data_IF_333153202470
#
_entry.id   IF_333153202470
#
_cell.length_a   1.000
_cell.length_b   1.000
_cell.length_c   1.000
_cell.angle_alpha   90.00
_cell.angle_beta   90.00
_cell.angle_gamma   90.00
#
_symmetry.space_group_name_H-M   'P 1'
#
loop_
_entity.id
_entity.type
_entity.pdbx_description
1 polymer ?
#
# COMPACT_ATOMS: atom_id res chain seq x y z
N UNK A 1 -104.40 29.57 10.87
CA UNK A 1 -104.14 29.48 11.95
C UNK A 1 -104.27 31.19 12.67
N UNK A 2 -104.12 31.98 11.87
CA UNK A 2 -104.27 33.61 12.41
C UNK A 2 -105.41 34.38 12.11
N UNK A 3 -106.56 33.66 11.26
CA UNK A 3 -107.92 34.67 11.42
C UNK A 3 -108.65 34.27 12.31
N UNK A 4 -108.45 33.44 13.23
CA UNK A 4 -109.84 33.33 14.50
C UNK A 4 -109.16 34.24 15.83
N UNK A 5 -107.57 34.34 16.04
CA UNK A 5 -106.98 35.05 17.20
C UNK A 5 -107.26 36.37 16.40
N UNK A 6 -107.19 36.76 15.47
CA UNK A 6 -107.64 38.16 15.57
C UNK A 6 -109.16 38.68 15.01
N UNK A 7 -109.67 37.09 14.75
CA UNK A 7 -111.14 38.43 14.73
C UNK A 7 -112.23 38.01 16.07
N UNK A 8 -111.21 37.51 16.91
CA UNK A 8 -111.36 37.64 18.59
C UNK A 8 -111.06 38.77 18.62
N UNK A 9 -109.70 39.35 18.12
CA UNK A 9 -108.91 40.58 19.27
C UNK A 9 -109.82 42.58 18.56
N UNK A 10 -110.35 42.11 17.22
CA UNK A 10 -110.98 42.65 16.37
C UNK A 10 -112.90 43.32 17.06
N UNK A 11 -113.57 42.07 17.48
CA UNK A 11 -114.51 41.82 17.86
C UNK A 11 -114.28 42.52 19.48
N UNK A 12 -113.42 42.36 20.42
CA UNK A 12 -112.82 42.89 22.01
C UNK A 12 -112.93 44.40 21.43
N UNK A 13 -112.03 44.57 20.41
CA UNK A 13 -111.86 46.14 19.95
C UNK A 13 -113.66 46.56 19.69
N UNK A 14 -114.79 45.86 19.06
CA UNK A 14 -115.31 47.04 18.76
C UNK A 14 -116.75 47.06 19.78
N UNK A 15 -116.62 45.95 21.14
CA UNK A 15 -117.22 45.79 22.41
C UNK A 15 -116.76 47.30 23.13
N UNK A 16 -115.72 47.93 23.36
CA UNK A 16 -114.88 49.11 23.87
C UNK A 16 -115.76 50.15 23.16
N UNK A 17 -116.31 50.18 22.21
CA UNK A 17 -116.47 51.04 21.50
C UNK A 17 -118.11 51.12 21.42
N UNK A 18 -118.83 50.19 21.34
CA UNK A 18 -120.07 50.24 20.86
C UNK A 18 -120.73 49.54 22.46
N UNK A 19 -121.55 50.54 23.41
CA UNK A 19 -121.92 50.05 24.22
C UNK A 19 -123.38 49.24 24.76
N UNK A 20 -124.10 49.92 23.58
CA UNK A 20 -125.33 49.40 23.41
C UNK A 20 -125.47 47.54 22.14
N UNK A 21 -126.17 46.81 22.83
CA UNK A 21 -126.59 45.09 22.47
C UNK A 21 -126.57 45.42 21.08
N UNK A 22 -127.82 45.97 20.43
CA UNK A 22 -127.67 45.61 18.85
C UNK A 22 -126.60 46.32 18.27
N UNK A 23 -126.34 47.30 18.30
CA UNK A 23 -125.19 47.92 17.35
C UNK A 23 -124.27 47.29 17.04
N UNK A 24 -123.71 46.85 18.58
CA UNK A 24 -122.33 45.73 19.05
C UNK A 24 -123.13 44.42 17.57
N UNK A 25 -124.42 43.56 17.42
CA UNK A 25 -124.83 42.70 16.93
C UNK A 25 -124.39 42.95 15.82
N UNK A 26 -124.93 44.03 15.09
CA UNK A 26 -124.80 44.51 13.68
C UNK A 26 -123.21 44.38 12.91
N UNK A 27 -122.46 45.23 14.01
CA UNK A 27 -121.07 45.73 13.13
C UNK A 27 -120.04 44.39 13.61
N UNK A 28 -120.27 43.54 14.33
CA UNK A 28 -119.80 42.46 14.52
C UNK A 28 -120.49 41.62 13.11
N UNK A 29 -121.40 41.03 12.77
CA UNK A 29 -122.32 41.21 11.58
C UNK A 29 -121.77 41.54 10.46
N UNK A 30 -121.21 42.52 10.38
CA UNK A 30 -120.62 43.37 8.98
C UNK A 30 -119.31 43.00 9.15
N UNK A 31 -118.41 43.22 10.41
CA UNK A 31 -117.00 42.35 10.74
C UNK A 31 -116.70 41.06 10.16
N UNK A 32 -117.54 40.57 10.59
CA UNK A 32 -117.31 38.89 9.69
C UNK A 32 -117.64 38.27 8.56
N UNK A 33 -118.89 39.67 7.70
CA UNK A 33 -119.57 38.95 6.45
C UNK A 33 -118.43 39.87 5.28
N UNK A 34 -117.87 41.44 5.86
CA UNK A 34 -116.62 41.71 4.79
C UNK A 34 -115.45 41.46 4.81
N UNK A 35 -114.95 41.22 6.12
CA UNK A 35 -113.49 41.34 6.24
C UNK A 35 -113.25 40.27 6.45
N UNK A 36 -113.79 39.35 7.39
CA UNK A 36 -113.48 37.36 6.88
C UNK A 36 -114.34 36.73 6.13
N UNK A 37 -115.32 37.13 5.08
CA UNK A 37 -116.18 36.23 4.52
C UNK A 37 -116.98 35.39 4.92
N UNK A 38 -117.10 35.25 6.57
CA UNK A 38 -118.11 33.74 6.80
C UNK A 38 -119.49 34.84 7.29
N UNK A 39 -120.39 33.91 6.81
CA UNK A 39 -121.51 34.27 6.87
C UNK A 39 -122.18 34.44 8.22
N UNK A 40 -122.25 35.34 8.49
CA UNK A 40 -123.10 35.56 10.03
C UNK A 40 -124.45 34.84 10.54
N UNK A 41 -124.28 33.92 11.22
CA UNK A 41 -125.46 33.25 11.94
C UNK A 41 -125.32 33.41 13.29
N UNK A 42 -127.08 33.29 13.76
CA UNK A 42 -127.67 33.50 14.95
C UNK A 42 -126.48 33.16 16.60
N UNK A 43 -126.50 31.74 15.80
CA UNK A 43 -125.42 31.13 16.75
C UNK A 43 -123.50 31.54 17.12
N UNK A 44 -122.93 31.68 16.18
CA UNK A 44 -121.52 32.41 16.18
C UNK A 44 -122.25 34.02 17.00
N UNK A 45 -122.93 34.58 16.22
CA UNK A 45 -122.97 36.19 16.95
C UNK A 45 -123.50 35.59 18.50
N UNK A 46 -124.04 34.99 18.74
CA UNK A 46 -124.45 34.57 20.11
C UNK A 46 -122.97 34.57 21.26
N UNK A 47 -122.04 33.44 20.48
CA UNK A 47 -121.05 32.96 21.27
C UNK A 47 -119.90 33.64 21.17
N UNK A 48 -119.98 35.38 20.45
CA UNK A 48 -119.06 36.33 19.91
C UNK A 48 -119.49 37.34 20.81
N UNK A 49 -120.39 37.61 20.83
CA UNK A 49 -121.18 39.37 21.33
C UNK A 49 -121.77 38.69 22.88
N UNK A 50 -121.67 37.56 23.47
CA UNK A 50 -122.08 37.08 24.76
C UNK A 50 -123.26 38.09 25.63
N UNK A 51 -124.04 38.72 25.28
CA UNK A 51 -124.96 39.64 25.50
C UNK A 51 -126.58 39.62 25.70
N UNK A 52 -127.23 40.39 26.01
CA UNK A 52 -128.74 40.14 25.58
C UNK A 52 -129.64 39.14 25.83
N UNK A 53 -130.95 38.79 25.33
CA UNK A 53 -131.70 38.17 25.28
C UNK A 53 -131.30 36.73 24.49
N UNK A 54 -132.11 35.51 24.02
CA UNK A 54 -131.78 34.76 23.22
C UNK A 54 -132.16 34.91 21.83
N UNK A 55 -133.89 36.10 21.95
CA UNK A 55 -133.84 36.14 20.31
C UNK A 55 -133.25 37.29 19.84
N UNK A 56 -132.44 38.15 20.75
CA UNK A 56 -131.31 39.62 19.96
C UNK A 56 -130.32 39.26 19.03
N UNK A 57 -129.43 38.21 18.89
CA UNK A 57 -128.87 37.44 17.55
C UNK A 57 -129.65 37.14 16.67
N UNK A 58 -130.80 36.91 16.49
CA UNK A 58 -131.68 36.62 15.72
C UNK A 58 -132.62 37.64 14.40
N UNK A 59 -132.82 38.77 15.30
CA UNK A 59 -133.66 39.77 15.15
C UNK A 59 -131.93 40.96 14.96
N UNK A 60 -131.20 40.82 14.61
CA UNK A 60 -130.01 41.76 14.50
C UNK A 60 -129.33 41.10 13.08
N UNK A 61 -129.74 39.68 12.76
CA UNK A 61 -129.14 39.28 11.86
C UNK A 61 -130.16 39.33 10.81
N UNK A 62 -131.53 39.65 11.10
CA UNK A 62 -132.66 39.58 9.89
C UNK A 62 -132.41 41.02 9.36
N UNK A 63 -132.07 42.10 10.36
CA UNK A 63 -132.05 43.38 10.06
C UNK A 63 -130.74 43.41 9.31
N UNK A 64 -129.53 43.07 9.37
CA UNK A 64 -128.06 43.40 9.24
C UNK A 64 -128.28 43.00 7.55
N UNK A 65 -129.40 41.70 6.98
CA UNK A 65 -129.21 41.42 5.92
C UNK A 65 -130.77 42.15 5.22
N UNK A 66 -131.47 42.75 6.20
CA UNK A 66 -132.47 43.65 5.28
C UNK A 66 -131.88 44.83 5.04
N UNK A 67 -130.97 45.46 5.55
CA UNK A 67 -130.28 46.96 5.45
C UNK A 67 -129.23 46.46 4.35
N UNK A 68 -128.48 45.14 4.34
CA UNK A 68 -127.45 45.37 3.31
C UNK A 68 -128.29 44.82 2.01
N UNK A 69 -129.34 44.09 1.67
CA UNK A 69 -129.96 44.11 0.36
C UNK A 69 -130.86 45.55 0.53
N UNK A 70 -130.99 46.60 0.92
CA UNK A 70 -131.67 47.60 0.43
C UNK A 70 -130.41 48.46 -0.04
N UNK A 71 -129.57 48.69 0.84
CA UNK A 71 -128.33 48.94 0.31
C UNK A 71 -127.79 48.88 -0.84
N UNK A 72 -127.48 47.25 -1.18
CA UNK A 72 -126.82 46.75 -2.25
C UNK A 72 -128.00 46.79 -3.63
N UNK A 73 -129.21 46.93 -3.14
CA UNK A 73 -130.35 47.55 -4.06
C UNK A 73 -129.84 48.71 -5.16
N UNK A 74 -129.63 48.89 -6.09
CA UNK A 74 -129.37 49.88 -7.11
C UNK A 74 -130.79 50.02 -7.54
N UNK A 75 -132.09 50.87 -7.05
CA UNK A 75 -133.10 51.03 -7.84
C UNK A 75 -132.91 52.58 -8.53
N UNK A 76 -132.89 52.30 -9.72
CA UNK A 76 -133.30 54.39 -10.35
C UNK A 76 -134.71 54.13 -10.10
N UNK A 77 -134.83 54.67 -9.05
CA UNK A 77 -136.29 55.59 -8.49
C UNK A 77 -136.75 56.89 -8.50
N UNK A 78 -136.73 57.22 -10.25
CA UNK A 78 -137.14 58.31 -10.50
C UNK A 78 -138.48 58.47 -10.94
N UNK A 79 -139.56 59.30 -10.63
CA UNK A 79 -140.93 58.99 -10.42
C UNK A 79 -141.72 58.98 -11.69
N UNK A 80 -140.84 59.55 -12.82
CA UNK A 80 -141.47 60.32 -13.96
C UNK A 80 -140.76 58.77 -15.37
N UNK A 81 -140.11 57.82 -14.90
CA UNK A 81 -139.44 56.98 -15.72
C UNK A 81 -140.59 55.61 -16.29
N UNK A 82 -140.90 55.26 -17.41
CA UNK A 82 -141.69 53.92 -17.47
C UNK A 82 -140.71 52.85 -17.02
N UNK A 83 -141.75 52.12 -16.05
CA UNK A 83 -140.92 50.99 -15.97
C UNK A 83 -139.87 49.82 -17.00
N UNK A 84 -140.62 50.02 -18.39
CA UNK A 84 -140.19 49.29 -19.02
C UNK A 84 -138.57 49.98 -19.59
N UNK A 85 -138.42 51.11 -19.43
CA UNK A 85 -136.78 52.08 -19.80
C UNK A 85 -136.24 51.56 -18.05
N UNK A 86 -136.88 51.15 -17.24
CA UNK A 86 -135.57 51.09 -16.14
C UNK A 86 -135.39 49.90 -16.03
N UNK A 87 -135.63 49.01 -16.57
CA UNK A 87 -135.92 47.46 -16.90
C UNK A 87 -134.60 47.35 -17.86
N UNK A 88 -134.89 47.73 -18.98
CA UNK A 88 -133.71 48.09 -20.00
C UNK A 88 -132.32 48.57 -19.77
N UNK A 89 -132.38 49.93 -18.91
CA UNK A 89 -131.51 50.33 -18.83
C UNK A 89 -130.56 49.27 -17.21
N UNK A 90 -131.98 48.67 -16.70
CA UNK A 90 -130.70 47.91 -15.57
C UNK A 90 -130.31 46.77 -16.39
N UNK A 91 -130.71 46.12 -17.29
CA UNK A 91 -130.13 44.84 -18.22
C UNK A 91 -128.56 45.36 -18.86
N UNK A 92 -129.07 46.69 -19.38
CA UNK A 92 -127.72 47.32 -20.10
C UNK A 92 -126.45 47.27 -18.81
N UNK A 93 -126.68 48.25 -17.85
CA UNK A 93 -125.52 48.25 -17.14
C UNK A 93 -125.23 47.04 -16.16
N UNK A 94 -126.45 45.65 -16.24
CA UNK A 94 -125.60 44.59 -16.08
C UNK A 94 -124.42 43.73 -16.77
N UNK A 95 -125.35 43.72 -17.87
CA UNK A 95 -124.61 43.34 -18.87
C UNK A 95 -122.93 43.65 -19.14
N UNK A 96 -122.71 45.21 -19.18
CA UNK A 96 -121.83 46.03 -19.28
C UNK A 96 -120.46 45.52 -17.39
N UNK A 97 -121.81 45.48 -16.39
CA UNK A 97 -120.62 45.06 -15.25
C UNK A 97 -120.56 43.94 -15.55
N UNK A 98 -120.75 42.76 -16.05
CA UNK A 98 -120.35 41.20 -16.63
C UNK A 98 -119.60 41.15 -17.23
N UNK A 99 -119.28 41.94 -19.09
CA UNK A 99 -118.32 42.07 -19.46
C UNK A 99 -116.92 42.20 -19.43
N UNK A 100 -116.75 43.61 -18.25
CA UNK A 100 -116.00 44.62 -17.61
C UNK A 100 -115.36 43.60 -16.74
N UNK A 101 -115.93 42.91 -15.73
CA UNK A 101 -115.38 41.45 -14.83
C UNK A 101 -115.30 40.44 -15.24
N UNK A 102 -115.88 40.16 -16.88
CA UNK A 102 -114.64 39.45 -17.49
C UNK A 102 -113.63 39.16 -18.30
N UNK A 103 -113.85 40.50 -18.32
CA UNK A 103 -112.42 41.33 -19.15
C UNK A 103 -111.40 41.59 -18.12
N UNK A 104 -111.77 41.67 -16.96
CA UNK A 104 -110.87 42.07 -15.60
C UNK A 104 -110.53 40.76 -15.37
N UNK A 105 -111.15 39.53 -14.92
CA UNK A 105 -111.01 38.09 -14.81
C UNK A 105 -110.29 37.63 -16.06
N UNK A 106 -110.33 38.01 -16.84
CA UNK A 106 -109.07 37.50 -18.26
C UNK A 106 -107.90 37.95 -18.24
N UNK A 107 -107.23 39.29 -17.87
CA UNK A 107 -106.78 39.54 -17.90
C UNK A 107 -105.77 39.31 -16.63
N UNK A 108 -106.47 39.60 -15.53
CA UNK A 108 -105.71 38.59 -14.26
C UNK A 108 -104.99 37.43 -14.38
N UNK A 109 -106.12 36.83 -15.08
CA UNK A 109 -105.37 34.60 -15.70
C UNK A 109 -104.07 35.49 -16.30
N UNK A 110 -104.18 36.42 -17.54
CA UNK A 110 -103.39 36.04 -18.28
C UNK A 110 -101.78 36.66 -17.92
N UNK A 111 -101.99 37.70 -16.97
CA UNK A 111 -101.25 38.23 -15.85
C UNK A 111 -100.30 37.06 -15.24
N UNK A 112 -101.16 36.50 -14.57
CA UNK A 112 -100.94 34.87 -13.61
C UNK A 112 -99.92 34.04 -14.16
N UNK A 113 -100.75 33.60 -15.46
CA UNK A 113 -99.66 32.96 -16.15
C UNK A 113 -98.24 33.55 -16.37
N UNK A 114 -97.95 34.72 -17.02
CA UNK A 114 -97.02 35.37 -17.14
C UNK A 114 -96.10 35.26 -15.68
N UNK A 115 -96.69 35.95 -14.77
CA UNK A 115 -95.88 35.82 -13.57
C UNK A 115 -95.39 34.41 -13.25
N UNK A 116 -96.11 32.94 -13.94
CA UNK A 116 -95.72 31.64 -13.16
C UNK A 116 -94.54 31.72 -14.37
N UNK A 117 -94.77 31.78 -15.70
CA UNK A 117 -93.86 31.36 -16.36
C UNK A 117 -92.12 32.50 -16.18
N UNK A 118 -92.60 33.77 -15.64
CA UNK A 118 -91.19 34.58 -15.29
C UNK A 118 -90.32 33.67 -14.30
N UNK A 119 -91.30 33.42 -13.14
CA UNK A 119 -90.64 32.66 -11.65
C UNK A 119 -90.40 31.23 -12.24
N UNK A 120 -90.70 30.64 -12.82
CA UNK A 120 -90.09 29.30 -14.06
C UNK A 120 -88.76 29.59 -14.45
N UNK A 121 -88.94 30.73 -15.47
CA UNK A 121 -87.55 30.84 -15.99
C UNK A 121 -86.50 31.60 -14.65
N UNK A 122 -87.02 32.39 -13.79
CA UNK A 122 -85.79 32.93 -13.00
C UNK A 122 -85.38 31.64 -12.12
N UNK A 123 -86.20 30.42 -11.88
CA UNK A 123 -85.92 29.16 -11.38
C UNK A 123 -84.68 28.28 -12.08
N UNK A 124 -85.27 28.46 -13.19
CA UNK A 124 -84.48 27.42 -14.22
C UNK A 124 -82.88 28.12 -14.34
N UNK A 125 -83.22 29.02 -14.45
CA UNK A 125 -81.60 30.48 -14.22
C UNK A 125 -80.58 30.03 -13.31
N UNK A 126 -81.42 30.39 -11.80
CA UNK A 126 -80.66 30.19 -10.86
C UNK A 126 -80.04 28.94 -10.74
N UNK A 127 -81.33 27.60 -11.06
CA UNK A 127 -80.70 26.28 -10.67
C UNK A 127 -79.05 26.04 -11.96
N UNK A 128 -79.65 26.08 -12.94
CA UNK A 128 -78.33 26.67 -13.90
C UNK A 128 -76.88 27.10 -13.36
N UNK A 129 -77.30 28.31 -12.73
CA UNK A 129 -76.10 28.59 -12.60
C UNK A 129 -75.69 28.70 -10.89
N UNK A 130 -76.37 27.67 -10.43
CA UNK A 130 -75.98 26.60 -8.90
C UNK A 130 -74.98 25.61 -10.27
N UNK A 131 -75.85 25.11 -11.21
CA UNK A 131 -75.24 24.03 -11.38
C UNK A 131 -73.50 24.38 -11.88
N UNK A 132 -73.32 25.02 -12.92
CA UNK A 132 -71.84 26.00 -13.27
C UNK A 132 -71.59 26.01 -12.52
N UNK A 133 -71.50 26.73 -11.04
CA UNK A 133 -70.85 27.07 -9.86
C UNK A 133 -70.10 25.48 -9.00
N UNK A 134 -71.00 24.74 -9.13
CA UNK A 134 -70.80 23.66 -8.72
C UNK A 134 -69.83 22.75 -9.50
N UNK A 135 -70.08 22.92 -10.83
CA UNK A 135 -68.81 21.98 -12.04
C UNK A 135 -67.69 23.17 -11.62
N UNK A 136 -67.77 24.50 -12.05
CA UNK A 136 -66.72 25.29 -11.46
C UNK A 136 -65.47 24.87 -10.13
N UNK A 137 -66.41 24.81 -9.17
CA UNK A 137 -65.57 24.27 -8.28
C UNK A 137 -65.23 23.08 -7.71
N UNK A 138 -66.08 22.39 -8.46
CA UNK A 138 -65.24 20.65 -8.51
C UNK A 138 -64.07 20.66 -9.87
N UNK A 139 -63.83 21.62 -10.30
CA UNK A 139 -62.75 21.44 -11.67
C UNK A 139 -61.26 22.21 -10.89
N UNK A 140 -62.00 23.08 -10.11
CA UNK A 140 -60.96 23.87 -9.12
C UNK A 140 -60.02 23.06 -8.36
N UNK A 141 -60.93 22.10 -7.51
CA UNK A 141 -60.46 21.23 -7.00
C UNK A 141 -60.06 19.93 -7.59
N UNK A 142 -60.32 19.64 -8.24
CA UNK A 142 -59.64 18.76 -9.33
C UNK A 142 -58.22 19.16 -9.60
N UNK A 143 -58.06 20.51 -10.31
CA UNK A 143 -57.03 20.74 -10.91
C UNK A 143 -56.01 21.38 -9.79
N UNK A 144 -56.55 21.97 -8.12
CA UNK A 144 -55.16 21.87 -7.01
C UNK A 144 -54.74 20.63 -6.86
N UNK A 145 -55.32 19.67 -7.20
CA UNK A 145 -55.40 18.73 -6.38
C UNK A 145 -54.16 17.53 -7.52
N UNK A 146 -54.32 18.04 -8.88
CA UNK A 146 -53.16 17.86 -9.59
C UNK A 146 -51.94 18.91 -9.85
N UNK A 147 -52.19 20.00 -9.10
CA UNK A 147 -51.06 20.47 -8.62
C UNK A 147 -50.23 20.16 -7.72
N UNK A 148 -50.97 20.34 -6.75
CA UNK A 148 -50.34 19.53 -5.85
C UNK A 148 -49.78 18.06 -6.06
N UNK A 149 -49.85 17.40 -6.75
CA UNK A 149 -49.26 16.08 -6.75
C UNK A 149 -48.15 16.46 -8.16
N UNK A 150 -48.74 17.13 -8.48
CA UNK A 150 -47.14 17.64 -9.48
C UNK A 150 -46.03 18.21 -8.83
N UNK A 151 -46.02 19.13 -7.72
CA UNK A 151 -45.71 19.98 -6.90
C UNK A 151 -44.70 18.78 -6.04
N UNK A 152 -45.47 17.89 -5.47
CA UNK A 152 -44.58 16.73 -4.97
C UNK A 152 -44.06 15.83 -6.01
N UNK A 153 -44.53 15.72 -6.99
CA UNK A 153 -43.26 14.68 -8.11
C UNK A 153 -41.95 16.22 -8.21
N UNK A 154 -42.38 16.84 -8.78
CA UNK A 154 -41.26 17.78 -8.57
C UNK A 154 -40.43 17.93 -7.90
N UNK A 155 -40.73 17.91 -6.39
CA UNK A 155 -39.93 17.77 -4.88
C UNK A 155 -39.09 16.73 -5.06
N UNK A 156 -39.91 15.42 -5.25
CA UNK A 156 -38.97 14.10 -5.11
C UNK A 156 -38.21 13.96 -5.88
N UNK A 157 -38.64 14.28 -7.26
CA UNK A 157 -37.35 14.59 -8.32
C UNK A 157 -35.95 15.60 -7.47
N UNK A 158 -36.46 16.31 -7.53
CA UNK A 158 -35.06 17.64 -6.84
C UNK A 158 -34.18 16.80 -6.00
N UNK A 159 -34.94 15.99 -5.05
CA UNK A 159 -34.27 14.97 -3.78
C UNK A 159 -33.37 13.86 -4.41
N UNK A 160 -34.32 12.93 -5.30
CA UNK A 160 -33.41 12.38 -5.87
C UNK A 160 -32.30 12.61 -6.98
N UNK A 161 -32.16 13.96 -7.57
CA UNK A 161 -31.36 14.30 -8.63
C UNK A 161 -30.06 15.22 -7.80
N UNK A 162 -30.21 15.51 -6.45
CA UNK A 162 -29.25 15.74 -5.18
C UNK A 162 -28.62 14.81 -4.55
N UNK A 163 -29.25 13.41 -4.16
CA UNK A 163 -28.79 12.44 -4.24
C UNK A 163 -27.50 11.64 -5.42
N UNK A 164 -28.42 11.85 -6.47
CA UNK A 164 -27.58 11.49 -7.66
C UNK A 164 -26.06 12.09 -7.90
N UNK A 165 -26.05 13.66 -7.60
CA UNK A 165 -24.82 14.45 -8.19
C UNK A 165 -24.34 14.39 -6.95
N UNK A 166 -24.52 13.80 -5.72
CA UNK A 166 -23.85 13.47 -4.49
C UNK A 166 -22.75 12.01 -4.86
N UNK A 167 -23.63 11.07 -5.56
CA UNK A 167 -23.16 9.80 -5.39
C UNK A 167 -22.32 9.84 -6.82
N UNK A 168 -22.24 10.64 -7.77
CA UNK A 168 -21.57 11.19 -9.10
C UNK A 168 -20.39 11.73 -8.01
N UNK A 169 -20.36 12.86 -7.54
CA UNK A 169 -19.22 13.39 -7.02
C UNK A 169 -18.49 12.90 -6.20
N UNK A 170 -19.29 11.83 -5.42
CA UNK A 170 -18.40 10.74 -4.50
C UNK A 170 -17.57 9.62 -5.83
N UNK A 171 -18.26 9.46 -6.61
CA UNK A 171 -17.70 8.27 -7.58
C UNK A 171 -16.09 9.48 -8.42
N UNK A 172 -16.46 10.37 -8.47
CA UNK A 172 -15.58 11.31 -9.41
C UNK A 172 -14.22 11.55 -8.82
N UNK A 173 -14.47 11.73 -7.10
CA UNK A 173 -13.84 12.13 -5.86
C UNK A 173 -12.76 10.80 -6.15
N UNK A 174 -13.30 9.31 -5.57
CA UNK A 174 -12.98 8.14 -5.64
C UNK A 174 -11.88 7.96 -7.21
N UNK A 175 -12.27 8.11 -8.21
CA UNK A 175 -11.59 7.89 -9.13
C UNK A 175 -10.57 8.52 -9.54
N UNK A 176 -10.88 10.16 -8.87
CA UNK A 176 -9.21 10.94 -9.19
C UNK A 176 -8.33 10.32 -7.82
N UNK A 177 -8.59 9.23 -6.81
CA UNK A 177 -7.91 9.41 -5.39
C UNK A 177 -7.43 7.94 -6.28
N UNK A 178 -8.09 7.12 -7.28
CA UNK A 178 -7.23 5.99 -7.64
C UNK A 178 -6.01 6.55 -8.53
N UNK A 179 -6.78 6.90 -9.60
CA UNK A 179 -5.48 7.70 -10.47
C UNK A 179 -4.62 7.89 -9.77
N UNK A 180 -4.68 8.87 -9.00
CA UNK A 180 -3.22 9.04 -7.95
C UNK A 180 -2.71 8.21 -7.14
N UNK A 181 -3.13 7.52 -6.72
CA UNK A 181 -2.44 5.98 -6.35
C UNK A 181 -1.47 5.16 -7.42
N UNK A 182 -2.76 4.99 -8.72
CA UNK A 182 -1.71 4.74 -9.74
C UNK A 182 -1.09 5.24 -10.08
N UNK A 183 -0.67 6.60 -10.42
CA UNK A 183 0.49 7.24 -10.78
C UNK A 183 1.36 7.17 -9.64
N UNK A 184 1.12 7.72 -8.20
CA UNK A 184 2.22 7.06 -7.55
C UNK A 184 3.08 5.61 -7.54
N UNK A 185 2.24 4.99 -7.45
CA UNK A 185 2.89 3.47 -7.79
C UNK A 185 3.35 2.92 -8.55
N UNK A 186 3.41 3.49 -9.84
CA UNK A 186 4.19 3.72 -11.30
C UNK A 186 5.34 4.30 -10.83
N UNK A 187 5.20 5.65 -10.52
CA UNK A 187 6.69 6.33 -10.11
C UNK A 187 7.40 5.87 -9.55
N UNK A 188 6.88 5.08 -8.32
CA UNK A 188 7.27 3.95 -7.33
C UNK A 188 8.07 2.97 -8.17
N UNK A 189 7.58 2.21 -8.84
CA UNK A 189 8.03 0.91 -10.09
C UNK A 189 9.05 1.17 -10.91
N UNK A 190 9.04 2.64 -11.45
CA UNK A 190 10.24 2.87 -12.26
C UNK A 190 11.75 3.61 -11.61
N UNK A 191 10.97 3.81 -10.11
CA UNK A 191 12.24 4.64 -9.17
C UNK A 191 12.97 2.94 -8.85
N UNK A 192 12.20 1.99 -8.39
CA UNK A 192 12.82 0.60 -8.25
C UNK A 192 13.20 0.05 -9.46
N UNK A 193 12.70 0.24 -10.27
CA UNK A 193 13.05 -0.43 -11.76
C UNK A 193 14.65 0.13 -12.23
N UNK A 194 14.64 1.26 -11.96
CA UNK A 194 16.03 2.57 -12.04
C UNK A 194 17.10 1.84 -10.98
N UNK A 195 16.80 1.90 -9.65
CA UNK A 195 18.04 1.28 -8.63
C UNK A 195 18.21 -0.22 -8.66
N UNK A 196 17.38 -1.05 -8.92
CA UNK A 196 17.72 -2.23 -9.74
C UNK A 196 18.93 -2.76 -10.87
N UNK A 197 18.71 -1.46 -11.53
CA UNK A 197 19.14 -1.65 -13.05
C UNK A 197 20.54 -1.25 -12.80
N UNK A 198 20.83 0.43 -11.46
CA UNK A 198 22.16 0.73 -11.60
C UNK A 198 22.53 -0.46 -10.03
N UNK A 199 21.62 -0.89 -9.34
CA UNK A 199 22.73 -1.90 -8.72
C UNK A 199 23.23 -2.95 -9.25
N UNK A 200 22.59 -3.51 -10.42
CA UNK A 200 22.61 -4.85 -11.37
C UNK A 200 24.12 -4.41 -12.17
N UNK A 201 23.98 -3.00 -12.38
CA UNK A 201 25.17 -2.68 -12.87
C UNK A 201 26.66 -2.45 -12.30
N UNK A 202 26.31 -2.53 -11.04
CA UNK A 202 27.41 -2.23 -10.15
C UNK A 202 27.85 -3.38 -9.29
N UNK A 203 27.25 -4.50 -9.88
CA UNK A 203 27.16 -5.89 -8.75
C UNK A 203 28.20 -6.22 -10.39
N UNK A 204 27.82 -6.02 -11.42
CA UNK A 204 28.67 -7.28 -12.65
C UNK A 204 29.79 -6.13 -12.74
N UNK A 205 30.35 -4.73 -12.40
CA UNK A 205 31.29 -4.21 -12.63
C UNK A 205 32.15 -4.72 -11.31
N UNK A 206 31.90 -4.95 -10.15
CA UNK A 206 32.64 -5.64 -9.43
C UNK A 206 32.60 -7.10 -9.15
N UNK A 207 31.91 -8.01 -9.91
CA UNK A 207 32.54 -9.20 -10.51
C UNK A 207 33.57 -9.28 -11.85
N UNK A 208 33.26 -8.23 -12.56
CA UNK A 208 34.24 -8.17 -13.35
C UNK A 208 35.94 -7.49 -12.97
N UNK A 209 36.20 -6.63 -11.57
CA UNK A 209 37.02 -6.59 -10.88
C UNK A 209 37.29 -7.24 -10.41
N UNK A 210 36.58 -8.11 -9.95
CA UNK A 210 37.40 -9.45 -9.17
C UNK A 210 37.93 -10.43 -10.34
N UNK A 211 37.21 -10.58 -11.08
CA UNK A 211 37.76 -11.73 -12.09
C UNK A 211 39.11 -11.36 -12.77
N UNK A 212 39.26 -9.91 -13.02
CA UNK A 212 40.10 -9.48 -13.25
C UNK A 212 41.51 -9.73 -12.47
N UNK A 213 41.27 -9.60 -11.01
CA UNK A 213 42.26 -9.53 -10.33
C UNK A 213 42.07 -10.96 -10.01
N UNK A 214 41.45 -12.10 -10.11
CA UNK A 214 41.49 -13.45 -10.26
C UNK A 214 42.87 -13.99 -11.40
N UNK A 215 42.43 -13.19 -12.33
CA UNK A 215 43.18 -13.55 -13.20
C UNK A 215 44.77 -13.09 -13.60
N UNK A 216 44.81 -12.04 -13.05
CA UNK A 216 46.12 -11.57 -12.40
C UNK A 216 46.52 -12.24 -11.39
N UNK A 217 46.13 -12.25 -9.97
CA UNK A 217 47.01 -13.40 -9.36
C UNK A 217 47.18 -14.84 -10.03
N UNK A 218 46.21 -15.22 -11.03
CA UNK A 218 46.56 -16.55 -11.38
C UNK A 218 47.82 -16.20 -12.63
N UNK A 219 47.73 -15.39 -13.54
CA UNK A 219 49.12 -14.96 -14.18
C UNK A 219 50.64 -15.00 -13.38
N UNK A 220 50.38 -14.24 -12.06
CA UNK A 220 51.58 -14.17 -11.39
C UNK A 220 52.07 -15.39 -10.95
N UNK A 221 50.98 -16.13 -10.46
CA UNK A 221 51.38 -17.11 -9.38
C UNK A 221 51.98 -18.48 -10.82
N UNK A 222 51.49 -18.62 -11.74
CA UNK A 222 52.05 -18.80 -13.39
C UNK A 222 53.91 -18.64 -13.33
N UNK A 223 53.87 -17.17 -13.53
CA UNK A 223 55.13 -16.93 -13.67
C UNK A 223 55.96 -17.01 -12.64
N UNK A 224 55.98 -17.15 -11.22
CA UNK A 224 56.30 -17.79 -10.02
C UNK A 224 56.83 -18.88 -10.24
N UNK A 225 55.65 -19.92 -10.76
CA UNK A 225 55.67 -21.48 -10.72
C UNK A 225 57.09 -21.71 -11.94
N UNK A 226 56.96 -20.69 -12.94
CA UNK A 226 57.99 -21.26 -13.99
C UNK A 226 59.07 -20.52 -13.55
N UNK A 227 59.30 -19.50 -12.79
CA UNK A 227 60.80 -19.06 -12.63
C UNK A 227 61.16 -20.04 -11.09
N UNK A 228 60.20 -20.69 -10.51
CA UNK A 228 60.84 -21.60 -9.69
C UNK A 228 61.54 -22.82 -10.41
N UNK A 229 60.33 -23.66 -11.27
CA UNK A 229 60.67 -24.67 -12.25
C UNK A 229 62.36 -24.09 -13.10
N UNK A 230 62.99 -22.99 -13.16
CA UNK A 230 64.24 -22.55 -14.17
C UNK A 230 65.23 -23.07 -13.11
N UNK A 231 64.83 -21.83 -11.93
CA UNK A 231 65.65 -22.12 -11.15
C UNK A 231 65.79 -23.66 -10.22
N UNK A 232 65.26 -24.31 -10.40
CA UNK A 232 65.33 -25.62 -9.54
C UNK A 232 65.98 -26.52 -10.92
N UNK A 233 66.06 -26.61 -12.29
CA UNK A 233 66.71 -27.11 -13.05
C UNK A 233 68.31 -26.41 -13.18
N UNK A 234 68.31 -24.92 -12.87
CA UNK A 234 69.59 -24.42 -12.56
C UNK A 234 70.68 -24.86 -11.50
N UNK A 235 69.72 -25.11 -10.74
CA UNK A 235 70.45 -25.56 -9.41
C UNK A 235 70.60 -27.17 -9.29
N UNK A 236 69.81 -28.34 -9.88
CA UNK A 236 69.58 -29.57 -10.50
C UNK A 236 71.12 -29.11 -11.38
N UNK A 237 71.75 -28.55 -12.33
CA UNK A 237 72.22 -28.63 -13.38
C UNK A 237 73.86 -28.16 -12.88
N UNK A 238 73.58 -27.00 -11.36
CA UNK A 238 75.41 -27.03 -10.70
C UNK A 238 75.31 -28.21 -9.98
N UNK A 239 74.21 -28.86 -9.36
CA UNK A 239 74.02 -30.06 -8.26
C UNK A 239 74.79 -31.03 -9.49
N UNK A 240 74.74 -31.49 -10.86
CA UNK A 240 75.33 -32.54 -11.21
C UNK A 240 76.60 -32.35 -11.74
N UNK A 241 76.75 -30.65 -12.15
CA UNK A 241 78.29 -30.32 -11.94
C UNK A 241 79.20 -30.47 -10.73
N UNK A 242 79.01 -30.12 -9.73
CA UNK A 242 79.37 -30.62 -8.38
C UNK A 242 80.01 -31.43 -8.26
N UNK A 243 79.04 -32.70 -8.32
CA UNK A 243 79.00 -33.88 -8.14
C UNK A 243 80.37 -34.82 -9.62
N UNK A 244 79.87 -33.91 -10.58
CA UNK A 244 81.06 -34.62 -11.68
C UNK A 244 82.08 -33.73 -11.50
N UNK A 245 82.55 -32.88 -10.61
CA UNK A 245 83.76 -32.24 -10.32
C UNK A 245 84.44 -33.14 -8.98
N UNK A 246 83.19 -33.24 -7.86
CA UNK A 246 83.96 -34.39 -7.02
C UNK A 246 84.49 -35.78 -7.30
N UNK A 247 83.53 -36.07 -8.45
CA UNK A 247 84.14 -37.66 -8.88
C UNK A 247 85.24 -37.43 -9.51
N UNK A 248 85.38 -36.40 -10.29
CA UNK A 248 86.72 -36.01 -11.00
C UNK A 248 87.52 -35.75 -9.91
N UNK A 249 87.72 -35.06 -9.24
CA UNK A 249 88.57 -34.87 -7.65
C UNK A 249 88.98 -36.19 -6.73
N UNK A 250 87.98 -37.11 -6.63
CA UNK A 250 88.21 -38.49 -6.23
C UNK A 250 88.68 -39.24 -7.39
N UNK A 251 88.42 -39.01 -8.41
CA UNK A 251 89.25 -39.58 -9.46
C UNK A 251 90.88 -39.43 -9.38
N UNK A 252 91.40 -38.44 -9.39
CA UNK A 252 92.49 -37.91 -9.49
C UNK A 252 93.60 -38.37 -8.21
N UNK A 253 92.43 -38.41 -6.80
CA UNK A 253 92.87 -38.86 -5.61
C UNK A 253 93.64 -40.09 -5.53
N UNK A 254 92.46 -40.79 -6.13
CA UNK A 254 92.72 -42.41 -6.69
C UNK A 254 93.57 -42.76 -7.23
N UNK A 255 93.89 -41.81 -8.22
CA UNK A 255 95.26 -42.30 -9.36
C UNK A 255 96.44 -41.60 -8.37
N UNK A 256 96.40 -40.67 -7.88
CA UNK A 256 97.63 -39.79 -6.63
C UNK A 256 97.78 -40.61 -5.67
N UNK A 257 97.30 -41.56 -5.54
CA UNK A 257 96.91 -42.75 -3.81
C UNK A 257 98.01 -43.87 -4.65
N UNK A 258 97.51 -44.33 -5.62
CA UNK A 258 98.07 -45.73 -6.56
C UNK A 258 99.63 -45.36 -6.82
N UNK A 259 99.74 -44.21 -7.37
CA UNK A 259 101.15 -43.61 -7.91
C UNK A 259 101.67 -43.80 -6.55
N UNK A 260 101.37 -43.12 -5.17
CA UNK A 260 102.07 -42.84 -4.33
C UNK A 260 102.49 -44.56 -3.86
N UNK A 261 101.23 -45.33 -3.89
CA UNK A 261 101.51 -46.74 -3.63
C UNK A 261 102.84 -47.67 -4.48
N UNK A 262 102.25 -47.12 -5.88
CA UNK A 262 103.79 -47.69 -6.68
C UNK A 262 104.86 -47.43 -6.43
N UNK A 263 105.13 -46.13 -5.68
CA UNK A 263 106.31 -45.06 -5.29
C UNK A 263 106.96 -45.94 -3.92
N UNK A 264 106.31 -46.02 -2.77
CA UNK A 264 106.28 -46.75 -1.96
C UNK A 264 106.64 -47.95 -2.19
N UNK A 265 106.18 -48.96 -2.69
CA UNK A 265 106.53 -49.87 -3.65
C UNK A 265 107.87 -50.42 -4.21
N UNK A 266 107.92 -49.45 -5.17
CA UNK A 266 109.51 -49.47 -5.66
C UNK A 266 110.63 -48.77 -4.20
N UNK A 267 109.97 -48.28 -3.73
CA UNK A 267 111.23 -47.75 -2.40
C UNK A 267 111.25 -48.70 -1.74
N UNK A 268 110.27 -50.05 -1.36
CA UNK A 268 110.71 -51.01 -0.60
C UNK A 268 111.33 -51.92 -1.21
N UNK A 269 111.07 -52.04 -2.26
CA UNK A 269 111.95 -52.90 -2.98
C UNK A 269 113.52 -52.72 -3.14
N UNK A 270 113.71 -51.32 -3.47
CA UNK A 270 115.06 -50.66 -2.95
C UNK A 270 115.66 -50.56 -1.62
N UNK A 271 114.63 -50.16 -0.87
CA UNK A 271 115.27 -50.89 0.78
C UNK A 271 115.83 -52.35 0.88
N UNK A 272 114.55 -53.36 0.35
CA UNK A 272 115.35 -54.57 0.34
C UNK A 272 116.15 -54.87 -0.15
N UNK A 273 116.69 -54.27 -1.34
CA UNK A 273 117.80 -54.82 -2.14
C UNK A 273 119.40 -53.73 -1.45
N UNK A 274 118.51 -53.17 -0.84
CA UNK A 274 120.03 -52.36 -0.31
C UNK A 274 120.25 -52.92 1.25
N UNK A 275 119.24 -53.17 2.07
CA UNK A 275 119.35 -54.26 3.23
C UNK A 275 120.37 -55.53 2.96
N UNK A 276 119.89 -55.96 1.53
CA UNK A 276 120.59 -57.26 1.04
C UNK A 276 122.18 -56.92 0.68
N UNK A 277 122.14 -55.73 -0.17
CA UNK A 277 123.89 -55.65 -0.24
C UNK A 277 124.14 -55.02 1.15
N UNK A 278 123.62 -54.42 1.96
CA UNK A 278 124.54 -54.28 3.69
C UNK A 278 124.59 -55.46 4.10
N UNK A 279 123.73 -56.92 4.25
CA UNK A 279 123.53 -57.79 4.99
C UNK A 279 125.15 -58.71 3.94
N UNK A 280 125.21 -58.65 2.76
CA UNK A 280 126.67 -59.17 1.82
C UNK A 280 127.30 -58.14 2.24
N UNK A 281 127.94 -56.48 2.47
CA UNK A 281 128.79 -56.11 2.89
C UNK A 281 129.09 -56.15 4.42
N UNK A 282 128.33 -56.75 5.19
CA UNK A 282 128.33 -57.02 6.34
C UNK A 282 128.93 -58.57 6.93
N UNK A 283 128.80 -59.36 6.08
CA UNK A 283 128.85 -60.63 6.29
C UNK A 283 130.50 -60.69 5.40
N UNK A 284 130.97 -59.82 4.38
CA UNK A 284 132.66 -59.48 4.36
C UNK A 284 132.87 -59.31 4.65
N UNK A 285 132.72 -58.25 5.68
CA UNK A 285 133.35 -57.03 6.90
C UNK A 285 133.49 -58.06 7.75
N UNK A 286 132.47 -59.46 8.16
CA UNK A 286 132.90 -60.05 9.23
C UNK A 286 134.33 -61.16 8.65
N UNK A 287 133.83 -61.72 7.48
CA UNK A 287 134.90 -62.35 6.64
C UNK A 287 136.62 -61.70 7.15
N UNK A 288 136.15 -60.90 6.65
CA UNK A 288 137.57 -60.09 6.97
C UNK A 288 138.14 -59.37 8.22
N UNK A 289 137.17 -59.56 9.08
CA UNK A 289 137.60 -58.79 10.72
C UNK A 289 138.07 -60.78 11.13
N UNK A 290 137.44 -61.39 10.58
CA UNK A 290 137.97 -62.90 10.99
C UNK A 290 139.13 -62.92 10.71
N UNK A 291 139.47 -62.77 9.18
CA UNK A 291 141.39 -63.06 8.81
C UNK A 291 142.17 -62.17 9.06
N UNK A 292 141.59 -60.83 9.66
CA UNK A 292 142.07 -59.80 10.35
C UNK A 292 142.45 -60.58 11.87
N UNK A 293 141.96 -60.80 12.71
CA UNK A 293 141.70 -61.69 13.96
C UNK A 293 143.27 -62.89 13.59
N UNK A 294 143.01 -63.53 13.26
CA UNK A 294 144.09 -64.91 12.74
C UNK A 294 145.37 -64.31 12.11
N UNK A 295 145.60 -62.85 11.30
CA UNK A 295 146.76 -62.62 10.80
C UNK A 295 147.87 -61.68 12.29
N UNK A 296 146.52 -61.02 13.22
CA UNK A 296 146.89 -60.76 14.93
C UNK A 296 147.81 -61.78 15.34
N UNK A 297 146.77 -62.95 15.73
CA UNK A 297 146.99 -64.14 16.82
C UNK A 297 148.68 -64.60 15.95
N UNK A 298 148.61 -64.54 14.44
CA UNK A 298 150.15 -64.69 14.07
C UNK A 298 151.45 -64.09 14.11
N UNK A 299 150.78 -62.84 14.74
CA UNK A 299 151.97 -61.48 14.91
C UNK A 299 152.02 -62.09 16.37
N UNK A 300 150.85 -62.10 17.19
CA UNK A 300 151.20 -62.21 19.03
C UNK A 300 151.93 -63.48 19.37
N UNK A 301 151.96 -64.32 18.31
CA UNK A 301 152.90 -65.63 18.35
C UNK A 301 154.19 -65.55 17.98
N UNK A 302 154.37 -64.42 16.71
CA UNK A 302 155.77 -63.91 16.41
C UNK A 302 156.78 -62.82 17.64
N UNK A 303 155.59 -62.02 18.24
CA UNK A 303 155.55 -60.87 18.86
C UNK A 303 156.62 -61.70 20.48
N UNK A 304 155.70 -63.09 21.20
CA UNK A 304 156.30 -63.68 22.15
C UNK A 304 157.34 -64.44 22.06
N UNK A 305 157.52 -64.88 20.65
CA UNK A 305 158.83 -65.55 20.46
C UNK A 305 160.20 -64.04 20.64
N UNK A 306 159.76 -63.07 19.84
CA UNK A 306 161.13 -62.05 19.89
C UNK A 306 160.88 -61.85 21.42
N UNK A 307 160.05 -61.61 22.44
CA UNK A 307 160.35 -61.32 23.45
C UNK A 307 161.27 -62.47 24.62
N UNK A 308 161.21 -63.53 24.01
CA UNK A 308 161.93 -64.71 24.58
C UNK A 308 163.29 -64.40 24.53
N UNK A 309 163.49 -64.31 23.31
CA UNK A 309 164.80 -64.03 22.47
C UNK A 309 165.62 -62.65 23.41
N UNK A 310 164.78 -61.78 24.17
CA UNK A 310 165.28 -60.52 24.38
C UNK A 310 165.46 -60.76 25.96
N UNK A 311 164.59 -61.35 26.21
CA UNK A 311 164.89 -62.00 27.44
C UNK A 311 166.10 -63.05 27.69
N UNK A 312 166.57 -63.53 27.16
CA UNK A 312 168.03 -64.49 27.06
C UNK A 312 168.96 -63.48 27.01
N UNK A 313 168.88 -62.71 26.05
CA UNK A 313 169.72 -61.34 26.31
C UNK A 313 170.40 -60.90 26.83
N UNK A 314 169.24 -60.17 28.06
CA UNK A 314 169.36 -59.72 28.94
C UNK A 314 170.12 -60.14 30.08
N UNK A 315 169.65 -61.86 30.42
CA UNK A 315 170.75 -62.31 31.12
C UNK A 315 172.46 -62.61 31.16
N UNK A 316 172.34 -62.72 30.21
CA UNK A 316 174.27 -62.41 29.18
C UNK A 316 174.70 -61.25 29.68
N UNK A 317 173.93 -59.97 29.76
CA UNK A 317 174.43 -58.58 29.96
C UNK A 317 175.17 -58.82 31.97
N UNK A 318 174.11 -59.13 32.80
CA UNK A 318 174.20 -59.15 33.97
C UNK A 318 175.48 -59.45 34.18
N UNK A 319 176.04 -60.95 34.30
CA UNK A 319 177.26 -61.75 34.35
C UNK A 319 178.54 -60.83 33.67
N UNK A 320 178.00 -60.07 32.73
CA UNK A 320 179.76 -59.46 32.20
C UNK A 320 179.87 -58.12 33.00
N UNK A 321 179.28 -57.29 34.21
CA UNK A 321 179.59 -56.34 34.58
C UNK A 321 180.15 -56.81 36.10
N UNK A 322 180.84 -58.44 36.23
CA UNK A 322 181.12 -58.23 37.77
C UNK A 322 182.49 -58.02 37.85
N UNK A 323 183.55 -57.79 36.54
CA UNK A 323 185.21 -58.49 36.94
C UNK A 323 186.13 -57.13 36.41
N UNK A 324 185.79 -55.85 36.23
CA UNK A 324 187.51 -54.85 36.07
C UNK A 324 186.84 -53.34 36.05
N UNK A 325 188.29 -52.62 36.34
CA UNK A 325 187.80 -51.13 36.24
C UNK A 325 189.29 -50.51 35.26
N UNK A 326 189.15 -49.12 35.25
CA UNK A 326 188.64 -48.18 35.26
C UNK A 326 188.31 -47.49 33.54
N UNK A 327 187.70 -46.67 33.90
CA UNK A 327 187.18 -45.18 32.87
C UNK A 327 188.47 -44.94 31.72
N UNK A 328 188.14 -44.99 30.49
CA UNK A 328 187.53 -43.71 29.84
C UNK A 328 187.43 -43.97 28.44
N UNK A 329 186.05 -43.40 27.91
CA UNK A 329 186.33 -43.29 26.30
C UNK A 329 184.72 -44.51 25.74
N UNK A 330 183.90 -44.03 25.23
CA UNK A 330 183.33 -44.69 23.58
C UNK A 330 183.51 -43.68 22.19
N UNK A 331 184.43 -44.44 21.40
CA UNK A 331 184.60 -43.63 20.05
C UNK A 331 183.85 -44.98 18.99
N UNK A 332 183.42 -44.01 17.87
CA UNK A 332 183.19 -44.79 16.80
C UNK A 332 182.27 -46.18 16.72
N UNK A 333 181.43 -46.66 15.66
CA UNK A 333 181.99 -45.51 14.38
C UNK A 333 179.96 -45.75 13.84
N UNK A 334 179.63 -44.90 13.39
CA UNK A 334 179.40 -44.49 11.33
C UNK A 334 178.87 -46.07 10.70
N UNK A 335 177.96 -45.93 9.76
CA UNK A 335 177.48 -44.76 9.44
C UNK A 335 176.24 -44.84 8.36
N UNK A 336 176.71 -44.02 7.53
CA UNK A 336 175.69 -44.02 6.05
C UNK A 336 174.20 -44.35 5.85
N UNK A 337 173.28 -43.54 5.58
CA UNK A 337 173.24 -42.98 4.35
C UNK A 337 172.55 -43.47 3.26
N UNK A 338 171.39 -43.18 2.26
CA UNK A 338 171.20 -42.60 1.23
C UNK A 338 169.79 -42.18 1.50
N UNK A 339 168.78 -41.41 0.77
CA UNK A 339 168.76 -40.81 -0.60
C UNK A 339 167.43 -42.01 -1.06
N UNK A 340 166.41 -41.41 -1.44
CA UNK A 340 165.68 -40.81 -2.23
C UNK A 340 163.93 -40.47 -2.39
N UNK A 341 163.73 -39.35 -2.70
CA UNK A 341 162.59 -38.95 -3.59
C UNK A 341 162.38 -39.64 -4.78
N UNK A 342 161.29 -39.43 -5.57
CA UNK A 342 159.84 -39.10 -6.00
C UNK A 342 158.42 -39.66 -6.01
N UNK A 343 157.23 -38.70 -6.15
CA UNK A 343 156.91 -37.81 -7.44
C UNK A 343 156.23 -39.41 -8.16
N UNK A 344 154.64 -38.70 -8.02
CA UNK A 344 153.79 -38.53 -8.92
C UNK A 344 152.88 -40.09 -9.65
N UNK A 345 151.78 -39.07 -9.60
CA UNK A 345 150.67 -39.31 -10.61
C UNK A 345 149.63 -40.82 -10.88
N UNK A 346 148.16 -40.15 -10.25
CA UNK A 346 146.95 -40.03 -11.52
C UNK A 346 146.47 -41.38 -12.19
N UNK A 347 145.25 -41.19 -12.07
CA UNK A 347 144.18 -42.11 -12.70
C UNK A 347 143.50 -42.94 -12.12
N UNK A 348 142.34 -43.23 -11.26
CA UNK A 348 140.96 -42.04 -12.37
C UNK A 348 139.90 -42.31 -11.18
#
# INVERSE_FOLDING_TARGET
>A
MITETELQSDIEALRGRFTETKDLYREVCALLFFRYGITPTASKLYQFVRKGSMSAPAEALAKFWEDLRSKARVEIDHPDLPPELKTSAAEVIADLWRQATAAARHELAALRVEDQAAVEQAQGEETRALQATAEALASADTLRQQLGAAQESLQQRQTDLEVERRAHAGAVARLQELQRHLEEARNQQERVRADFSAELAKAREAVDVANARSDAAERRALLEIDQERQARIKADKQLEALRGQLAQAEGRHRESLLAQADAVTRLQVKADAAEDSQRELTASNRSLADDLQVTRERLAVAQQEATQFRAEAQTLRVLLERLSPPEPVPQQEVPTSKVTKPGARKAR
#
